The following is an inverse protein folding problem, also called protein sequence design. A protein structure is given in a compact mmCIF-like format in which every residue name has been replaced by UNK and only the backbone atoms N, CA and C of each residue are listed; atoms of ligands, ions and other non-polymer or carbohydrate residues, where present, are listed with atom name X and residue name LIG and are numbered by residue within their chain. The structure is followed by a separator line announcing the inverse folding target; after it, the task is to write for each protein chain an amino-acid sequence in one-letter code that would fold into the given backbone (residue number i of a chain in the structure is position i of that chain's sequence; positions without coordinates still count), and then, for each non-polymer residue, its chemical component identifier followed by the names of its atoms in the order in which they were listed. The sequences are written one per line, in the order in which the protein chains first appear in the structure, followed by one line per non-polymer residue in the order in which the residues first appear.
data_IF_018108750659
#
_entry.id   IF_018108750659
#
_cell.length_a   1.000
_cell.length_b   1.000
_cell.length_c   1.000
_cell.angle_alpha   90.00
_cell.angle_beta   90.00
_cell.angle_gamma   90.00
#
_symmetry.space_group_name_H-M   'P 1'
#
loop_
_entity.id
_entity.type
_entity.pdbx_description
1 polymer ?
#
# COMPACT_ATOMS: atom_id res chain seq x y z
N UNK A 1 -26.82 -53.83 -3.54
CA UNK A 1 -26.50 -53.07 -2.56
C UNK A 1 -24.94 -52.62 -2.62
N UNK A 2 -24.35 -52.78 -3.60
CA UNK A 2 -23.08 -51.29 -3.43
C UNK A 2 -23.31 -49.84 -3.48
N UNK A 3 -24.15 -49.71 -4.25
CA UNK A 3 -25.02 -48.44 -4.28
C UNK A 3 -25.04 -47.16 -2.86
N UNK A 4 -25.23 -48.12 -1.93
CA UNK A 4 -25.90 -47.20 -0.49
C UNK A 4 -24.72 -46.74 0.23
N UNK A 5 -23.39 -48.23 0.12
CA UNK A 5 -21.95 -47.76 0.88
C UNK A 5 -21.26 -46.72 0.26
N UNK A 6 -21.29 -46.60 -0.82
CA UNK A 6 -20.30 -45.66 -1.70
C UNK A 6 -21.18 -43.84 -1.56
N UNK A 7 -22.40 -43.97 -1.29
CA UNK A 7 -22.89 -42.42 -0.94
C UNK A 7 -22.33 -42.75 0.13
N UNK A 8 -22.50 -43.20 1.77
CA UNK A 8 -22.67 -43.16 2.99
C UNK A 8 -20.92 -42.60 3.16
N UNK A 9 -20.41 -43.63 2.28
CA UNK A 9 -18.70 -43.30 2.08
C UNK A 9 -18.40 -41.58 1.24
N UNK A 10 -19.05 -41.39 0.88
CA UNK A 10 -18.38 -39.99 0.19
C UNK A 10 -19.62 -38.94 1.02
N UNK A 11 -20.08 -38.65 1.96
CA UNK A 11 -21.36 -37.71 2.72
C UNK A 11 -20.06 -37.79 4.03
N UNK A 12 -19.36 -38.98 4.20
CA UNK A 12 -18.65 -39.28 5.35
C UNK A 12 -17.11 -38.38 5.63
N UNK A 13 -16.79 -39.05 4.03
CA UNK A 13 -15.12 -37.96 3.25
C UNK A 13 -15.91 -36.65 3.26
N UNK A 14 -16.93 -36.09 2.75
CA UNK A 14 -17.56 -34.87 2.52
C UNK A 14 -17.49 -33.86 3.76
N UNK A 15 -18.24 -34.50 4.90
CA UNK A 15 -18.42 -34.10 6.41
C UNK A 15 -17.08 -34.17 7.10
N UNK A 16 -15.82 -34.78 6.67
CA UNK A 16 -14.77 -35.04 7.11
C UNK A 16 -13.88 -33.75 6.79
N UNK A 17 -13.97 -33.49 5.24
CA UNK A 17 -13.25 -32.38 4.85
C UNK A 17 -14.12 -31.04 4.96
N UNK A 18 -15.44 -30.86 5.29
CA UNK A 18 -16.08 -29.52 4.91
C UNK A 18 -16.30 -29.11 7.15
N UNK A 19 -16.39 -29.96 7.82
CA UNK A 19 -16.50 -29.81 9.28
C UNK A 19 -17.89 -29.77 9.86
N UNK A 20 -18.79 -30.20 8.61
CA UNK A 20 -20.02 -29.97 8.79
C UNK A 20 -20.88 -31.32 9.30
N UNK A 21 -22.14 -31.47 9.68
CA UNK A 21 -22.70 -32.42 10.44
C UNK A 21 -23.17 -33.54 9.37
N UNK A 22 -23.03 -34.68 9.65
CA UNK A 22 -23.36 -35.91 8.28
C UNK A 22 -24.58 -35.55 7.49
N UNK A 23 -25.79 -35.04 8.22
CA UNK A 23 -26.70 -35.07 7.96
C UNK A 23 -27.05 -33.85 6.99
N UNK A 24 -26.13 -32.39 7.15
CA UNK A 24 -25.90 -31.17 6.54
C UNK A 24 -25.14 -31.47 4.63
N UNK A 25 -24.16 -32.84 5.22
CA UNK A 25 -23.04 -32.87 4.19
C UNK A 25 -24.54 -33.79 3.20
N UNK A 26 -25.32 -34.48 3.58
CA UNK A 26 -26.53 -35.78 3.11
C UNK A 26 -27.56 -34.43 1.84
N UNK A 27 -27.88 -33.21 2.74
CA UNK A 27 -28.74 -32.01 2.11
C UNK A 27 -28.06 -31.51 1.11
N UNK A 28 -26.80 -31.68 1.21
CA UNK A 28 -25.72 -30.32 -0.36
C UNK A 28 -25.87 -29.24 0.08
N UNK A 29 -26.18 -28.80 1.51
CA UNK A 29 -26.14 -27.19 1.56
C UNK A 29 -24.44 -27.06 2.49
N UNK A 30 -23.59 -27.91 1.45
CA UNK A 30 -22.05 -27.50 2.01
C UNK A 30 -21.17 -26.19 1.46
N UNK A 31 -21.21 -25.38 2.28
CA UNK A 31 -20.38 -24.13 1.83
C UNK A 31 -19.14 -24.83 1.24
N UNK A 32 -18.60 -24.69 0.30
CA UNK A 32 -17.16 -24.63 0.15
C UNK A 32 -16.13 -23.19 -0.41
N UNK A 33 -15.19 -22.74 0.27
CA UNK A 33 -14.57 -21.77 0.05
C UNK A 33 -13.07 -22.55 -0.58
N UNK A 34 -12.24 -21.54 -1.40
CA UNK A 34 -11.35 -21.77 -1.76
C UNK A 34 -10.36 -21.93 -0.52
N UNK A 35 -9.53 -23.11 0.03
CA UNK A 35 -9.09 -23.30 0.72
C UNK A 35 -7.42 -23.08 0.38
N UNK A 36 -6.39 -22.83 1.64
CA UNK A 36 -5.53 -22.44 1.57
C UNK A 36 -4.44 -23.40 2.07
N UNK A 37 -3.35 -23.38 2.01
CA UNK A 37 -2.44 -24.44 2.42
C UNK A 37 -1.90 -23.74 3.70
N UNK A 38 -2.62 -24.27 4.58
CA UNK A 38 -2.16 -23.94 5.92
C UNK A 38 -1.33 -24.94 6.52
N UNK A 39 -0.56 -25.76 6.17
CA UNK A 39 0.33 -27.28 6.66
C UNK A 39 1.52 -26.23 7.37
N UNK A 40 1.74 -25.10 6.63
CA UNK A 40 3.06 -24.75 7.64
C UNK A 40 2.86 -25.11 8.92
N UNK A 41 1.44 -24.30 9.44
CA UNK A 41 1.07 -24.12 10.64
C UNK A 41 1.85 -25.27 11.85
N UNK A 42 1.34 -26.65 11.65
CA UNK A 42 1.72 -27.93 12.17
C UNK A 42 3.37 -27.91 12.62
N UNK A 43 4.64 -27.20 11.46
CA UNK A 43 5.95 -26.87 12.08
C UNK A 43 6.13 -25.68 12.70
N UNK A 44 5.16 -24.86 13.33
CA UNK A 44 5.75 -23.59 13.94
C UNK A 44 6.24 -23.89 15.65
N UNK A 45 6.58 -23.29 16.33
CA UNK A 45 6.57 -23.76 17.71
C UNK A 45 5.42 -23.03 18.11
N UNK A 46 4.44 -22.71 18.12
CA UNK A 46 3.49 -22.27 19.02
C UNK A 46 2.39 -23.11 19.42
N UNK A 47 2.63 -24.39 18.77
CA UNK A 47 1.94 -25.83 19.38
C UNK A 47 2.97 -26.34 20.44
N UNK A 48 3.81 -25.91 20.84
CA UNK A 48 4.94 -26.94 21.57
C UNK A 48 5.17 -28.36 21.71
N UNK A 49 5.07 -28.64 20.04
CA UNK A 49 4.86 -29.93 20.00
C UNK A 49 3.75 -30.75 19.96
N UNK A 50 2.61 -30.27 20.07
CA UNK A 50 1.66 -30.70 20.28
C UNK A 50 0.46 -30.34 18.81
N UNK A 51 -0.08 -31.80 18.11
CA UNK A 51 -0.62 -31.84 17.34
C UNK A 51 -1.84 -30.46 16.74
N UNK A 52 -1.49 -29.94 15.68
CA UNK A 52 -2.07 -28.79 15.38
C UNK A 52 -3.20 -29.15 14.06
N UNK A 53 -4.43 -28.65 14.24
CA UNK A 53 -5.34 -29.55 13.22
C UNK A 53 -5.55 -28.27 12.08
N UNK A 54 -4.87 -28.86 11.42
CA UNK A 54 -4.74 -27.49 10.17
C UNK A 54 -5.67 -27.82 9.24
N UNK A 55 -6.49 -28.80 8.78
CA UNK A 55 -7.93 -28.85 8.33
C UNK A 55 -8.97 -27.78 9.32
N UNK A 56 -8.74 -28.05 10.30
CA UNK A 56 -9.92 -26.88 11.00
C UNK A 56 -9.49 -25.55 10.75
N UNK A 57 -8.23 -24.82 10.84
CA UNK A 57 -7.23 -23.65 10.57
C UNK A 57 -7.53 -22.72 9.14
N UNK A 58 -7.38 -24.19 8.23
CA UNK A 58 -7.58 -23.77 6.60
C UNK A 58 -9.40 -23.69 6.76
N UNK A 59 -10.13 -24.06 7.19
CA UNK A 59 -11.70 -23.88 6.97
C UNK A 59 -11.42 -22.56 7.68
N UNK A 60 -11.04 -22.42 8.47
CA UNK A 60 -11.33 -21.13 9.38
C UNK A 60 -11.15 -20.07 8.50
N UNK A 61 -9.91 -20.05 7.90
CA UNK A 61 -9.23 -18.61 7.26
C UNK A 61 -9.73 -18.57 5.97
N UNK A 62 -10.47 -19.74 5.19
CA UNK A 62 -11.09 -19.59 4.34
C UNK A 62 -12.28 -18.59 4.25
N UNK A 63 -13.39 -19.41 5.24
CA UNK A 63 -14.56 -18.87 5.80
C UNK A 63 -14.30 -17.25 5.72
N UNK A 64 -13.31 -16.76 6.87
CA UNK A 64 -12.73 -15.83 6.61
C UNK A 64 -13.16 -14.63 5.60
N UNK A 65 -11.96 -15.13 5.01
CA UNK A 65 -11.63 -14.22 3.64
C UNK A 65 -12.68 -14.35 2.99
N UNK A 66 -13.63 -15.66 2.38
CA UNK A 66 -14.84 -15.44 1.95
C UNK A 66 -15.83 -14.64 2.50
N UNK A 67 -15.70 -14.31 3.97
CA UNK A 67 -16.89 -13.37 4.18
C UNK A 67 -18.22 -14.54 4.23
N UNK A 68 -17.90 -15.59 4.72
CA UNK A 68 -19.13 -16.21 4.92
C UNK A 68 -19.47 -16.31 6.59
N UNK A 69 -20.34 -15.24 6.80
CA UNK A 69 -20.95 -15.47 8.44
C UNK A 69 -21.58 -16.56 8.43
N UNK A 70 -22.23 -17.97 8.34
CA UNK A 70 -22.70 -18.99 8.35
C UNK A 70 -21.41 -19.98 8.97
N UNK A 71 -20.51 -19.99 8.67
CA UNK A 71 -19.25 -20.36 8.76
C UNK A 71 -18.53 -19.89 9.92
N UNK A 72 -18.53 -18.38 9.84
CA UNK A 72 -18.22 -17.72 10.68
C UNK A 72 -18.43 -17.50 12.65
N UNK A 73 -19.86 -18.30 12.12
CA UNK A 73 -20.65 -18.50 13.17
C UNK A 73 -20.21 -19.76 14.30
N UNK A 74 -19.36 -21.23 13.37
CA UNK A 74 -19.85 -22.52 14.15
C UNK A 74 -18.28 -22.98 13.68
N UNK A 75 -17.19 -22.06 12.63
CA UNK A 75 -15.99 -22.99 12.95
C UNK A 75 -14.78 -22.23 14.08
N UNK A 76 -15.20 -20.88 14.63
CA UNK A 76 -14.20 -20.00 15.69
C UNK A 76 -14.65 -20.73 16.84
N UNK A 77 -15.60 -21.57 17.01
CA UNK A 77 -15.77 -22.24 18.15
C UNK A 77 -15.18 -24.16 18.61
N UNK A 78 -14.65 -24.14 17.55
CA UNK A 78 -14.20 -24.99 17.45
C UNK A 78 -12.94 -25.11 17.29
N UNK A 79 -12.03 -23.81 16.79
CA UNK A 79 -10.58 -23.05 16.93
C UNK A 79 -10.24 -22.70 18.35
N UNK A 80 -10.98 -22.06 18.79
CA UNK A 80 -10.86 -21.60 20.32
C UNK A 80 -10.80 -23.10 21.52
N UNK A 81 -11.79 -23.91 20.72
CA UNK A 81 -11.70 -25.04 21.89
C UNK A 81 -10.64 -25.89 21.64
N UNK A 82 -9.68 -25.90 20.33
CA UNK A 82 -8.38 -26.64 19.79
C UNK A 82 -7.66 -25.31 20.32
N UNK A 83 -7.09 -25.12 20.99
CA UNK A 83 -5.76 -23.81 22.07
C UNK A 83 -4.68 -24.16 21.23
N UNK A 84 -4.01 -25.53 20.85
CA UNK A 84 -2.48 -25.75 19.86
C UNK A 84 -2.99 -25.46 18.55
N UNK A 85 -4.14 -25.31 18.30
CA UNK A 85 -4.31 -24.71 16.52
C UNK A 85 -4.89 -23.31 16.35
N UNK A 86 -5.32 -22.88 17.48
CA UNK A 86 -5.70 -21.00 18.04
C UNK A 86 -4.05 -20.65 18.25
N UNK A 87 -2.82 -21.14 19.14
CA UNK A 87 -1.95 -20.74 19.28
C UNK A 87 -0.59 -20.65 18.19
N UNK A 88 -1.23 -21.77 17.01
CA UNK A 88 -0.56 -21.54 15.53
C UNK A 88 -0.91 -20.40 14.50
N UNK A 89 -2.52 -20.50 14.62
CA UNK A 89 -3.04 -19.34 13.65
C UNK A 89 -2.22 -18.06 14.32
N UNK A 90 -2.54 -17.80 15.89
CA UNK A 90 -2.37 -16.62 16.55
C UNK A 90 -0.43 -16.68 16.21
N UNK A 91 -0.06 -16.94 16.09
CA UNK A 91 1.74 -17.37 16.58
C UNK A 91 1.89 -17.04 14.82
N UNK A 92 1.49 -17.77 13.58
CA UNK A 92 2.00 -17.25 12.33
C UNK A 92 1.78 -15.45 11.89
N UNK A 93 0.51 -14.98 13.01
CA UNK A 93 0.20 -13.54 12.41
C UNK A 93 1.20 -12.66 13.42
N UNK A 94 1.14 -13.02 15.21
CA UNK A 94 2.01 -12.00 15.71
C UNK A 94 3.43 -12.58 16.31
N UNK A 95 3.99 -13.68 16.08
CA UNK A 95 5.17 -14.26 16.19
C UNK A 95 6.33 -13.39 15.33
N UNK A 96 5.52 -12.98 14.14
CA UNK A 96 6.40 -11.73 13.75
C UNK A 96 6.68 -10.51 13.85
N UNK A 97 8.11 -10.17 14.13
CA UNK A 97 8.62 -8.96 14.53
C UNK A 97 7.73 -7.80 13.46
N UNK A 98 7.07 -7.94 12.76
CA UNK A 98 6.76 -6.90 11.97
C UNK A 98 4.63 -6.38 12.63
N UNK A 99 4.88 -7.59 13.43
CA UNK A 99 3.39 -7.70 14.14
C UNK A 99 3.81 -6.80 16.20
N UNK A 100 5.05 -6.65 15.93
CA UNK A 100 4.75 -5.93 17.49
C UNK A 100 4.98 -4.56 17.95
N UNK A 101 4.22 -3.94 17.14
CA UNK A 101 3.26 -3.23 17.45
C UNK A 101 1.98 -3.52 18.36
N UNK A 102 1.33 -4.53 17.32
CA UNK A 102 0.48 -5.00 18.47
C UNK A 102 0.18 -4.94 19.67
N UNK A 103 1.22 -5.44 20.21
CA UNK A 103 1.75 -4.91 22.21
C UNK A 103 0.74 -3.74 22.69
N UNK A 104 1.32 -2.33 21.80
CA UNK A 104 0.91 -1.37 22.27
C UNK A 104 -0.73 -0.63 21.62
N UNK A 105 -0.94 -1.55 20.80
CA UNK A 105 -1.85 -1.33 19.91
C UNK A 105 -3.62 -1.76 20.19
N UNK A 106 -4.40 0.28 20.59
CA UNK A 106 -5.51 -0.15 21.08
C UNK A 106 -6.21 -1.10 20.28
N UNK A 107 -6.48 -0.78 18.77
CA UNK A 107 -7.17 -2.14 18.15
C UNK A 107 -7.24 -3.44 18.16
N UNK A 108 -6.00 -4.12 18.90
CA UNK A 108 -6.29 -5.25 18.85
C UNK A 108 -6.63 -5.24 20.54
N UNK A 109 -7.95 -6.70 20.94
CA UNK A 109 -7.74 -7.65 22.61
C UNK A 109 -6.88 -7.21 23.89
N UNK A 110 -7.05 -6.92 24.90
CA UNK A 110 -5.90 -7.14 25.68
C UNK A 110 -5.33 -8.43 25.79
N UNK A 111 -5.95 -9.33 25.13
CA UNK A 111 -5.33 -10.80 25.50
C UNK A 111 -4.43 -10.85 24.44
N UNK A 112 -4.90 -10.78 22.95
CA UNK A 112 -3.96 -10.36 22.15
C UNK A 112 -2.28 -9.29 22.44
N UNK A 113 -2.78 -8.46 22.82
CA UNK A 113 -1.44 -7.82 23.80
C UNK A 113 -0.14 -7.99 24.34
N UNK A 114 -0.75 -9.01 25.50
CA UNK A 114 0.10 -9.60 26.73
C UNK A 114 0.38 -11.28 25.78
N UNK A 115 0.25 -11.53 24.81
CA UNK A 115 0.42 -12.73 24.20
C UNK A 115 1.69 -12.35 23.17
N UNK A 116 1.16 -11.15 22.42
CA UNK A 116 2.16 -11.56 21.65
C UNK A 116 4.01 -10.83 22.00
N UNK A 117 4.21 -10.67 22.63
CA UNK A 117 5.84 -10.87 23.31
C UNK A 117 5.99 -12.21 23.26
N UNK A 118 5.31 -12.91 23.98
CA UNK A 118 5.49 -14.62 24.28
C UNK A 118 5.22 -15.28 22.55
N UNK A 119 4.97 -14.82 21.54
CA UNK A 119 4.39 -15.30 20.51
C UNK A 119 6.39 -14.96 19.60
N UNK A 120 6.63 -13.63 20.47
CA UNK A 120 7.50 -13.37 19.65
C UNK A 120 9.32 -14.20 20.00
N UNK A 121 9.13 -14.26 21.68
CA UNK A 121 9.89 -15.04 22.22
C UNK A 121 9.95 -16.25 21.86
N UNK A 122 8.56 -17.38 21.67
CA UNK A 122 8.88 -18.45 20.87
C UNK A 122 9.53 -18.64 19.82
N UNK A 123 9.09 -17.77 18.78
CA UNK A 123 9.78 -17.41 17.76
C UNK A 123 11.00 -17.81 17.49
N UNK A 124 11.98 -16.43 18.53
CA UNK A 124 13.32 -16.73 18.56
C UNK A 124 14.39 -17.69 19.18
N UNK A 125 13.43 -18.49 20.20
CA UNK A 125 13.75 -19.32 20.71
C UNK A 125 13.42 -20.59 20.03
N UNK A 126 12.85 -20.95 19.30
CA UNK A 126 12.31 -22.03 18.79
C UNK A 126 11.02 -22.73 19.94
N UNK A 127 11.62 -22.35 20.85
CA UNK A 127 10.56 -22.86 22.17
C UNK A 127 9.06 -22.32 22.57
N UNK A 128 8.12 -22.97 22.13
CA UNK A 128 6.38 -22.19 22.44
C UNK A 128 5.60 -22.73 23.65
N UNK A 129 6.34 -23.69 24.25
CA UNK A 129 5.45 -23.75 25.48
C UNK A 129 5.17 -23.22 26.18
N UNK A 130 5.90 -21.71 26.74
CA UNK A 130 5.18 -20.57 27.18
C UNK A 130 3.85 -19.92 26.49
N UNK A 131 4.20 -19.72 25.29
CA UNK A 131 2.98 -19.12 24.30
C UNK A 131 2.09 -20.00 24.65
N UNK A 132 2.10 -21.20 23.99
CA UNK A 132 0.96 -21.79 24.01
C UNK A 132 0.01 -22.15 25.49
N UNK A 133 1.02 -22.18 26.76
CA UNK A 133 0.50 -22.12 28.15
C UNK A 133 -0.48 -20.68 28.42
N UNK A 134 0.22 -19.87 27.81
CA UNK A 134 -0.81 -18.68 27.82
C UNK A 134 -2.32 -18.37 26.81
N UNK A 135 -2.13 -19.40 25.58
CA UNK A 135 -3.45 -19.14 25.22
C UNK A 135 -4.13 -20.43 25.74
N UNK A 136 -3.38 -21.43 26.56
CA UNK A 136 -4.55 -22.41 27.01
C UNK A 136 -4.81 -21.93 28.80
N UNK A 137 -4.17 -20.91 28.87
CA UNK A 137 -4.61 -20.00 30.26
C UNK A 137 -5.91 -19.05 29.80
N UNK A 138 -6.31 -18.86 28.93
CA UNK A 138 -7.29 -17.81 28.22
C UNK A 138 -8.55 -18.74 28.62
N UNK A 139 -9.31 -17.53 29.24
CA UNK A 139 -10.64 -17.84 29.15
C UNK A 139 -11.23 -17.79 27.98
N UNK A 140 -12.51 -18.65 27.76
CA UNK A 140 -12.72 -18.94 26.28
C UNK A 140 -13.34 -17.31 25.88
N UNK A 141 -13.67 -16.45 26.34
CA UNK A 141 -13.82 -14.96 25.52
C UNK A 141 -12.63 -14.08 25.27
N UNK A 142 -11.59 -14.71 26.03
CA UNK A 142 -10.01 -13.56 25.67
C UNK A 142 -9.51 -14.78 24.34
N UNK A 143 -9.77 -16.17 24.43
CA UNK A 143 -9.16 -16.68 23.25
C UNK A 143 -10.23 -16.58 22.20
N UNK A 144 -11.74 -16.38 22.01
CA UNK A 144 -12.33 -15.52 20.65
C UNK A 144 -12.09 -14.44 20.51
N UNK A 145 -11.60 -13.40 21.05
CA UNK A 145 -11.07 -12.11 21.20
C UNK A 145 -9.93 -12.21 20.39
N UNK A 146 -8.29 -13.44 21.28
CA UNK A 146 -7.82 -13.53 20.04
C UNK A 146 -7.87 -13.60 19.11
N UNK A 147 -8.85 -14.73 18.72
CA UNK A 147 -9.08 -15.59 17.50
C UNK A 147 -9.50 -14.39 16.41
N UNK A 148 -10.45 -13.46 16.73
CA UNK A 148 -10.96 -12.46 16.07
C UNK A 148 -9.72 -11.46 15.55
N UNK A 149 -9.15 -11.10 16.42
CA UNK A 149 -7.90 -10.28 15.76
C UNK A 149 -6.96 -11.01 15.25
N UNK A 150 -6.86 -11.79 15.09
CA UNK A 150 -5.97 -13.00 14.17
C UNK A 150 -6.85 -12.90 12.99
N UNK A 151 -7.90 -13.06 12.94
CA UNK A 151 -8.55 -13.40 11.56
C UNK A 151 -8.79 -12.11 10.87
N UNK A 152 -8.53 -10.82 11.78
CA UNK A 152 -8.56 -9.87 10.98
C UNK A 152 -6.95 -9.42 10.10
N UNK A 153 -6.50 -9.53 10.73
CA UNK A 153 -5.28 -10.17 10.01
C UNK A 153 -5.25 -11.17 8.91
N UNK A 154 -5.06 -12.22 8.83
CA UNK A 154 -5.99 -13.12 7.79
C UNK A 154 -6.59 -12.28 7.00
N UNK A 155 -7.62 -12.20 7.16
CA UNK A 155 -8.67 -11.53 5.99
C UNK A 155 -7.72 -10.33 5.50
N UNK A 156 -7.07 -9.54 6.16
CA UNK A 156 -6.27 -8.71 5.60
C UNK A 156 -5.24 -9.33 4.64
N UNK A 157 -4.33 -10.16 4.91
CA UNK A 157 -3.30 -11.39 4.11
C UNK A 157 -3.70 -11.97 2.97
N UNK A 158 -5.17 -11.77 2.39
CA UNK A 158 -6.01 -12.40 1.73
C UNK A 158 -5.79 -11.67 0.28
N UNK A 159 -4.56 -11.49 -0.16
CA UNK A 159 -3.35 -11.60 -1.15
C UNK A 159 -3.37 -12.70 -1.77
N UNK A 160 -3.13 -12.61 -3.50
CA UNK A 160 -3.19 -13.94 -4.13
C UNK A 160 -1.93 -14.12 -4.54
N UNK A 161 -1.24 -15.73 -5.53
CA UNK A 161 0.01 -16.71 -5.48
C UNK A 161 0.57 -15.42 -6.37
N UNK A 162 0.60 -14.06 -6.59
CA UNK A 162 1.55 -13.09 -7.12
C UNK A 162 1.81 -12.24 -5.98
N UNK A 163 0.71 -12.04 -4.96
CA UNK A 163 1.04 -10.99 -3.68
C UNK A 163 1.55 -11.96 -2.74
N UNK A 164 1.71 -13.79 -2.32
CA UNK A 164 2.45 -14.61 -1.64
C UNK A 164 3.65 -14.51 -2.16
N UNK A 165 3.72 -14.92 -3.62
CA UNK A 165 5.31 -14.99 -4.16
C UNK A 165 5.85 -13.60 -4.11
N UNK A 166 5.75 -12.19 -3.62
CA UNK A 166 5.86 -11.29 -3.35
C UNK A 166 6.32 -11.38 -1.74
N UNK A 167 5.58 -11.62 -0.87
CA UNK A 167 5.70 -12.01 0.19
C UNK A 167 7.27 -12.86 0.36
N UNK A 168 7.16 -14.42 -0.22
CA UNK A 168 7.96 -15.26 -0.34
C UNK A 168 9.01 -15.05 -0.82
N UNK A 169 9.42 -14.72 -1.33
CA UNK A 169 10.86 -13.36 -2.10
C UNK A 169 11.48 -12.53 -1.05
N UNK A 170 10.87 -11.58 -0.14
CA UNK A 170 10.82 -10.76 1.01
C UNK A 170 11.12 -11.52 2.50
N UNK A 171 11.74 -13.41 2.11
CA UNK A 171 11.67 -13.74 3.33
C UNK A 171 13.22 -14.45 2.86
N UNK A 172 13.14 -15.18 2.28
CA UNK A 172 14.55 -15.90 1.93
C UNK A 172 14.69 -16.43 -0.13
N UNK A 173 16.18 -16.56 -0.44
CA UNK A 173 16.15 -16.99 -1.46
C UNK A 173 16.39 -18.20 -1.93
N UNK A 174 15.95 -19.02 -2.76
CA UNK A 174 17.23 -19.77 -3.68
C UNK A 174 16.89 -19.55 -5.21
N UNK A 175 17.34 -20.35 -6.02
CA UNK A 175 18.73 -20.12 -6.47
C UNK A 175 18.31 -19.96 -8.11
N UNK A 176 20.23 -19.18 -8.82
CA UNK A 176 19.50 -19.72 -10.31
C UNK A 176 19.68 -20.59 -10.64
N UNK A 177 18.83 -20.92 -12.15
CA UNK A 177 19.70 -22.50 -13.08
C UNK A 177 20.13 -21.36 -13.86
N UNK A 178 21.32 -21.85 -14.16
CA UNK A 178 22.38 -21.39 -15.27
C UNK A 178 22.82 -21.57 -17.02
N UNK A 179 22.92 -20.43 -17.56
CA UNK A 179 23.55 -20.65 -19.30
C UNK A 179 24.42 -22.09 -18.99
N UNK A 180 24.01 -22.36 -20.49
CA UNK A 180 24.25 -23.71 -20.14
C UNK A 180 26.17 -24.36 -20.03
N UNK A 181 26.29 -25.17 -19.40
CA UNK A 181 27.74 -25.62 -19.08
C UNK A 181 29.02 -25.21 -18.18
N UNK A 182 28.65 -25.77 -16.94
CA UNK A 182 29.50 -25.99 -15.85
C UNK A 182 28.88 -26.00 -14.37
N UNK A 183 28.32 -26.52 -13.98
CA UNK A 183 28.30 -26.78 -12.45
C UNK A 183 29.19 -26.27 -11.50
N UNK A 184 28.60 -25.08 -10.70
CA UNK A 184 28.48 -25.36 -9.21
C UNK A 184 28.17 -24.27 -8.34
N UNK A 185 27.10 -24.19 -7.47
CA UNK A 185 27.17 -23.93 -6.79
C UNK A 185 27.21 -22.90 -5.39
N UNK A 186 26.53 -22.49 -4.83
CA UNK A 186 26.65 -21.95 -3.10
C UNK A 186 26.13 -20.48 -3.13
N UNK A 187 24.84 -20.13 -2.68
CA UNK A 187 24.67 -19.59 -1.21
C UNK A 187 24.30 -18.58 -1.14
N UNK A 188 23.53 -17.60 -1.72
CA UNK A 188 23.26 -16.64 -0.89
C UNK A 188 22.26 -16.33 0.32
N UNK A 189 22.57 -15.72 1.23
CA UNK A 189 21.89 -15.69 2.74
C UNK A 189 21.71 -13.85 3.11
N UNK A 190 20.57 -13.57 2.71
CA UNK A 190 20.35 -12.01 3.52
C UNK A 190 19.23 -11.97 3.90
N UNK A 191 18.85 -11.02 5.01
CA UNK A 191 19.63 -9.90 5.39
C UNK A 191 18.58 -9.86 7.05
N UNK A 192 19.08 -8.79 8.08
CA UNK A 192 17.69 -7.76 8.06
C UNK A 192 18.61 -6.97 8.81
N UNK A 193 17.78 -5.27 8.52
CA UNK A 193 18.69 -3.78 9.32
C UNK A 193 17.13 -3.06 10.10
N UNK A 194 15.96 -3.45 11.47
CA UNK A 194 14.99 -2.47 12.05
C UNK A 194 14.72 -1.24 12.26
N UNK A 195 13.59 -0.85 12.45
CA UNK A 195 12.17 0.51 12.37
C UNK A 195 12.61 1.01 12.89
N UNK A 196 11.32 2.50 11.89
CA UNK A 196 11.17 3.83 12.64
C UNK A 196 10.16 5.41 11.47
N UNK A 197 9.45 5.72 11.54
CA UNK A 197 8.38 6.60 10.70
C UNK A 197 8.14 8.34 11.29
N UNK A 198 8.47 9.03 10.36
CA UNK A 198 7.46 9.97 9.85
C UNK A 198 7.50 11.15 8.61
N UNK A 199 6.48 11.34 7.87
CA UNK A 199 6.70 12.04 6.60
C UNK A 199 7.17 10.96 5.45
N UNK A 200 6.77 10.68 4.84
CA UNK A 200 6.98 10.11 4.03
C UNK A 200 7.60 8.43 4.62
N UNK A 201 6.70 7.32 5.19
CA UNK A 201 7.00 7.15 6.32
C UNK A 201 8.87 6.42 5.71
N UNK A 202 9.37 6.75 6.86
CA UNK A 202 10.81 5.98 6.63
C UNK A 202 11.11 4.60 6.42
N UNK A 203 11.13 3.72 4.90
CA UNK A 203 11.42 2.32 5.16
C UNK A 203 12.24 2.37 6.28
N UNK A 204 12.14 1.61 7.13
CA UNK A 204 13.57 1.79 8.28
C UNK A 204 13.25 -0.49 8.07
N UNK A 205 14.98 -0.92 7.78
CA UNK A 205 15.30 -2.32 7.36
C UNK A 205 14.65 -3.47 8.79
N UNK A 206 15.23 -4.52 8.59
CA UNK A 206 14.44 -5.24 9.49
C UNK A 206 15.26 -5.82 10.73
N UNK A 207 16.29 -5.65 10.94
CA UNK A 207 16.91 -6.11 12.22
C UNK A 207 17.93 -4.93 12.90
N UNK A 208 18.09 -3.55 13.24
CA UNK A 208 19.41 -2.73 13.71
C UNK A 208 19.91 -1.82 13.22
N UNK A 209 19.52 -1.37 11.99
CA UNK A 209 20.14 -0.04 11.45
C UNK A 209 19.33 1.62 11.87
N UNK A 210 20.37 2.33 12.19
CA UNK A 210 19.96 3.46 12.52
C UNK A 210 19.25 4.48 11.79
N UNK A 211 19.58 4.12 10.23
CA UNK A 211 19.36 4.94 9.07
C UNK A 211 17.88 4.37 8.28
N UNK A 212 17.39 6.09 8.36
CA UNK A 212 15.96 5.81 7.84
C UNK A 212 15.94 5.89 6.57
N UNK A 213 14.33 5.58 5.44
CA UNK A 213 14.71 5.68 4.11
C UNK A 213 13.66 6.60 4.01
N UNK A 214 13.06 7.85 3.99
CA UNK A 214 11.97 8.60 3.60
C UNK A 214 11.79 8.25 1.83
N UNK A 215 10.57 7.86 2.14
CA UNK A 215 10.22 7.72 0.34
C UNK A 215 9.09 8.71 -0.27
N UNK A 216 9.46 9.09 -1.27
CA UNK A 216 8.51 9.73 -1.69
C UNK A 216 6.91 9.09 -2.34
N UNK A 217 5.89 9.91 -2.11
CA UNK A 217 4.73 9.47 -1.83
C UNK A 217 4.23 8.78 -3.70
N UNK A 218 4.68 9.52 -4.96
CA UNK A 218 4.68 8.97 -5.40
C UNK A 218 5.17 7.73 -6.26
N UNK A 219 6.20 7.16 -5.27
CA UNK A 219 7.22 5.70 -5.34
C UNK A 219 6.69 4.85 -4.71
N UNK A 220 5.31 5.00 -3.82
CA UNK A 220 4.39 4.35 -3.13
C UNK A 220 3.32 3.83 -4.51
N UNK A 221 2.94 4.72 -5.38
CA UNK A 221 1.89 4.54 -6.46
C UNK A 221 2.07 4.61 -7.64
N UNK A 222 3.85 4.34 -7.91
CA UNK A 222 4.13 3.50 -9.26
C UNK A 222 4.85 2.60 -8.78
N UNK A 223 5.85 2.21 -7.80
CA UNK A 223 6.15 0.47 -7.41
C UNK A 223 5.10 0.09 -6.41
N UNK A 224 5.10 -1.46 -6.74
CA UNK A 224 5.00 -2.27 -5.35
C UNK A 224 5.85 -2.02 -4.38
N UNK A 225 5.11 -2.31 -2.94
CA UNK A 225 6.59 -2.51 -2.10
C UNK A 225 7.84 -3.29 -2.06
N UNK A 226 7.61 -4.20 -2.70
CA UNK A 226 8.56 -5.16 -2.89
C UNK A 226 9.93 -4.68 -3.74
N UNK A 227 9.37 -3.99 -4.91
CA UNK A 227 10.52 -2.97 -5.30
C UNK A 227 10.83 -2.07 -4.43
N UNK A 228 10.05 -1.06 -3.83
CA UNK A 228 10.46 -0.36 -2.24
C UNK A 228 11.79 -0.48 -1.59
N UNK A 229 11.21 -1.79 -1.13
CA UNK A 229 11.82 -3.28 -0.39
C UNK A 229 13.45 -2.84 -0.78
N UNK A 230 13.37 -3.35 -2.06
CA UNK A 230 14.56 -4.12 -3.01
C UNK A 230 15.12 -2.74 -3.02
N UNK A 231 14.77 -1.58 -3.53
CA UNK A 231 15.74 -0.60 -3.39
C UNK A 231 16.55 0.08 -2.35
N UNK A 232 15.34 -0.09 -0.69
CA UNK A 232 16.44 -0.01 0.03
C UNK A 232 17.50 -0.64 0.23
N UNK A 233 17.17 -2.16 0.11
CA UNK A 233 18.41 -3.06 0.45
C UNK A 233 19.50 -3.02 -0.49
N UNK A 234 19.50 -2.90 -1.84
CA UNK A 234 20.41 -2.55 -2.96
C UNK A 234 20.67 -0.58 -2.10
N UNK A 235 20.50 -0.02 -1.69
CA UNK A 235 21.11 1.06 -1.01
C UNK A 235 21.87 0.93 0.51
N UNK A 236 21.03 -0.12 1.26
CA UNK A 236 22.11 -0.52 2.69
C UNK A 236 22.92 -1.52 1.64
N UNK A 237 23.64 -2.03 0.92
CA UNK A 237 24.37 -2.85 0.26
C UNK A 237 25.36 -1.96 -0.37
N UNK A 238 25.22 -0.99 -1.18
CA UNK A 238 25.66 -0.11 -1.84
C UNK A 238 26.18 1.22 -1.20
N UNK A 239 25.77 1.77 0.35
CA UNK A 239 25.87 2.87 0.79
C UNK A 239 27.09 2.72 1.91
N UNK A 240 27.45 1.55 1.88
CA UNK A 240 28.65 1.50 2.95
C UNK A 240 30.39 2.30 2.21
N UNK A 241 31.33 2.44 2.67
CA UNK A 241 32.61 3.17 2.53
C UNK A 241 32.97 1.82 1.66
N UNK A 242 33.77 1.86 0.70
CA UNK A 242 34.56 0.70 -0.70
C UNK A 242 33.45 -0.11 -1.00
N UNK A 243 32.12 0.45 -0.78
CA UNK A 243 30.78 -0.60 -1.71
C UNK A 243 31.42 -0.71 -3.30
N UNK A 244 31.19 -1.47 -3.56
CA UNK A 244 31.90 -2.09 -5.61
C UNK A 244 30.30 -1.50 -6.36
N UNK A 245 29.59 -0.64 -5.63
CA UNK A 245 28.82 0.21 -6.59
C UNK A 245 28.30 1.09 -5.34
N UNK A 246 28.68 2.56 -5.45
CA UNK A 246 28.32 3.53 -4.44
C UNK A 246 27.34 3.63 -4.31
N UNK A 247 26.40 4.38 -3.83
CA UNK A 247 24.89 4.69 -4.08
C UNK A 247 25.55 6.33 -3.92
N UNK A 248 25.38 7.33 -5.08
CA UNK A 248 25.41 8.49 -5.51
C UNK A 248 24.76 9.59 -4.93
N UNK A 249 24.57 10.71 -4.47
CA UNK A 249 23.51 11.99 -4.24
C UNK A 249 23.41 12.03 -5.36
N UNK A 250 22.00 12.08 -5.94
CA UNK A 250 21.67 12.91 -7.20
C UNK A 250 21.82 14.45 -7.70
N UNK A 251 21.65 15.16 -6.31
CA UNK A 251 22.03 16.42 -6.43
C UNK A 251 23.43 16.76 -5.44
N UNK A 252 23.88 15.92 -5.54
CA UNK A 252 25.72 16.74 -5.08
C UNK A 252 26.67 16.05 -5.62
N UNK A 253 26.04 15.11 -6.18
CA UNK A 253 27.46 13.93 -7.16
C UNK A 253 28.48 13.16 -5.97
N UNK A 254 27.96 13.45 -4.47
CA UNK A 254 28.77 13.45 -3.63
C UNK A 254 28.60 11.76 -3.02
N UNK A 255 29.26 10.74 -3.10
CA UNK A 255 28.47 9.51 -2.32
C UNK A 255 27.57 10.05 -0.99
N UNK A 256 26.64 8.76 -1.09
CA UNK A 256 26.09 8.62 0.44
C UNK A 256 26.35 7.57 0.77
N UNK A 257 26.65 7.82 1.88
CA UNK A 257 27.31 7.03 2.93
C UNK A 257 26.30 6.78 4.06
N UNK A 258 25.48 5.26 4.06
CA UNK A 258 24.52 5.15 4.66
C UNK A 258 24.85 4.85 6.26
N UNK A 259 25.82 4.78 6.33
CA UNK A 259 26.41 4.77 7.88
C UNK A 259 26.80 5.77 8.46
N UNK A 260 26.91 7.45 7.87
CA UNK A 260 27.13 8.62 8.61
C UNK A 260 26.10 9.03 8.11
N UNK A 261 25.16 8.71 7.24
CA UNK A 261 23.53 9.93 7.47
C UNK A 261 22.82 9.17 8.42
N UNK A 262 21.60 10.56 8.75
CA UNK A 262 20.86 10.41 9.57
C UNK A 262 19.47 9.43 8.91
N UNK A 263 19.32 9.86 7.76
CA UNK A 263 18.49 9.87 6.68
C UNK A 263 19.19 9.76 5.20
N UNK A 264 18.29 8.39 4.94
CA UNK A 264 18.78 8.61 2.92
C UNK A 264 17.08 8.79 2.24
N UNK A 265 17.22 9.81 1.27
CA UNK A 265 16.06 9.91 0.84
C UNK A 265 15.73 9.03 -0.50
N UNK A 266 14.64 8.90 -0.67
CA UNK A 266 14.75 7.99 -2.10
C UNK A 266 13.15 8.48 -2.92
N UNK A 267 13.79 9.35 -3.81
CA UNK A 267 12.65 9.66 -4.75
C UNK A 267 13.12 8.75 -6.00
N UNK A 268 11.97 9.28 -7.15
CA UNK A 268 11.80 8.96 -8.19
C UNK A 268 12.23 9.61 -9.24
N UNK A 269 12.75 9.63 -10.49
CA UNK A 269 13.05 10.27 -12.18
C UNK A 269 11.97 9.29 -12.91
N UNK A 270 11.08 9.88 -13.82
CA UNK A 270 9.97 9.68 -14.77
C UNK A 270 11.05 9.87 -16.34
N UNK A 271 11.15 9.50 -16.53
CA UNK A 271 12.02 8.87 -17.68
C UNK A 271 11.20 8.43 -19.01
N UNK A 272 10.78 9.35 -19.91
CA UNK A 272 9.87 9.25 -20.81
C UNK A 272 10.96 8.99 -22.49
N UNK A 273 11.45 8.19 -22.53
CA UNK A 273 11.85 8.14 -23.85
C UNK A 273 11.16 8.60 -24.44
N UNK A 274 11.61 8.79 -26.11
CA UNK A 274 10.49 9.27 -26.85
C UNK A 274 9.08 8.19 -27.63
N UNK A 275 8.34 8.42 -27.17
CA UNK A 275 6.91 7.24 -27.12
C UNK A 275 7.27 5.83 -26.28
N UNK A 276 8.20 5.20 -25.47
CA UNK A 276 7.95 4.26 -25.38
C UNK A 276 7.59 4.16 -24.00
N UNK A 277 7.68 2.72 -22.86
CA UNK A 277 7.31 2.66 -21.78
C UNK A 277 8.01 3.47 -21.14
N UNK A 278 6.81 4.44 -19.63
CA UNK A 278 7.99 5.14 -18.42
C UNK A 278 8.59 4.54 -18.40
N UNK A 279 9.70 5.11 -18.19
CA UNK A 279 10.93 4.40 -17.29
C UNK A 279 11.23 4.81 -16.11
N UNK A 280 11.10 4.01 -14.69
CA UNK A 280 11.77 4.80 -13.57
C UNK A 280 12.94 4.58 -13.11
N UNK A 281 13.85 5.51 -12.80
CA UNK A 281 14.95 5.06 -12.25
C UNK A 281 15.07 6.10 -10.70
N UNK A 282 15.85 5.11 -9.66
CA UNK A 282 15.90 5.78 -8.28
C UNK A 282 16.35 7.02 -7.92
N UNK A 283 15.77 7.69 -7.42
CA UNK A 283 16.42 9.24 -7.62
C UNK A 283 17.28 9.10 -5.54
N UNK A 284 18.44 9.08 -5.68
CA UNK A 284 19.03 8.68 -4.19
C UNK A 284 19.49 10.71 -3.72
N UNK A 285 19.10 11.10 -2.45
CA UNK A 285 19.72 12.35 -2.07
C UNK A 285 19.56 12.06 -0.56
N UNK A 286 20.87 12.73 -0.38
CA UNK A 286 21.04 13.52 1.38
C UNK A 286 19.95 13.96 2.07
N UNK A 287 19.96 13.75 3.59
CA UNK A 287 18.73 14.50 4.44
C UNK A 287 19.04 15.86 3.96
N UNK A 288 20.46 16.75 3.57
CA UNK A 288 20.75 18.05 3.82
C UNK A 288 20.47 18.70 2.03
N UNK A 289 20.67 17.84 1.02
CA UNK A 289 20.32 17.75 -0.38
C UNK A 289 19.18 17.89 -0.98
N UNK A 290 18.23 17.44 -0.23
CA UNK A 290 16.96 17.88 -0.54
C UNK A 290 15.73 16.75 -0.29
N UNK A 291 14.49 17.35 -0.51
CA UNK A 291 13.58 15.87 0.14
C UNK A 291 13.46 15.21 -0.67
N UNK A 292 12.79 13.89 -0.18
CA UNK A 292 12.18 13.15 -1.18
C UNK A 292 10.71 13.31 -2.06
N UNK A 293 11.19 13.28 -3.37
CA UNK A 293 10.26 13.09 -4.59
C UNK A 293 10.09 12.48 -5.46
N UNK A 294 9.03 12.65 -6.42
CA UNK A 294 8.89 12.12 -8.01
C UNK A 294 9.48 13.32 -8.77
N UNK A 295 10.51 13.05 -9.79
CA UNK A 295 11.17 14.28 -10.49
C UNK A 295 10.62 14.06 -11.83
N UNK A 296 10.31 14.76 -12.60
CA UNK A 296 10.36 14.43 -14.51
C UNK A 296 11.97 14.46 -14.49
N UNK A 297 12.79 13.87 -15.62
CA UNK A 297 13.54 14.15 -16.31
C UNK A 297 14.38 15.43 -16.04
N UNK A 298 13.49 16.38 -16.69
CA UNK A 298 13.81 18.17 -16.83
C UNK A 298 13.64 18.61 -15.61
N UNK A 299 13.15 17.69 -14.26
CA UNK A 299 13.05 18.84 -13.10
C UNK A 299 14.34 18.53 -12.49
N UNK A 300 14.49 17.51 -12.35
CA UNK A 300 15.93 16.66 -11.59
C UNK A 300 17.37 17.78 -12.56
N UNK A 301 17.18 17.20 -14.07
CA UNK A 301 18.07 17.99 -14.70
C UNK A 301 18.09 19.61 -14.43
N UNK A 302 17.29 20.40 -14.34
CA UNK A 302 17.43 21.71 -14.28
C UNK A 302 17.73 22.02 -12.21
N UNK A 303 17.15 21.51 -11.43
CA UNK A 303 17.78 21.35 -9.96
C UNK A 303 18.94 20.78 -10.20
N UNK A 304 19.83 19.96 -11.06
CA UNK A 304 21.02 19.72 -10.83
C UNK A 304 21.88 20.80 -11.59
N UNK A 305 21.11 21.42 -12.61
CA UNK A 305 21.66 22.92 -13.44
C UNK A 305 22.34 24.27 -12.23
N UNK A 306 21.12 24.00 -11.30
CA UNK A 306 21.43 24.96 -10.48
C UNK A 306 21.85 25.25 -9.31
N UNK A 307 22.68 23.81 -9.06
CA UNK A 307 23.44 23.61 -8.14
C UNK A 307 25.00 23.53 -8.97
N UNK A 308 25.06 23.84 -9.42
CA UNK A 308 26.23 23.89 -10.83
C UNK A 308 26.92 22.44 -10.97
N UNK A 309 25.77 21.01 -10.87
CA UNK A 309 26.50 20.07 -11.43
C UNK A 309 26.58 19.84 -12.96
N UNK A 310 27.01 18.80 -12.99
CA UNK A 310 27.17 18.38 -14.66
C UNK A 310 26.21 18.38 -15.63
N UNK A 311 25.38 18.60 -16.30
CA UNK A 311 23.91 18.38 -16.88
C UNK A 311 24.46 18.35 -18.44
N UNK A 312 24.02 17.47 -19.38
CA UNK A 312 23.75 17.55 -20.56
C UNK A 312 23.29 18.88 -20.98
N UNK A 313 23.46 19.67 -22.06
CA UNK A 313 22.81 20.97 -22.05
C UNK A 313 21.74 20.71 -23.22
N UNK A 314 21.79 19.61 -23.90
CA UNK A 314 20.51 18.93 -24.66
C UNK A 314 19.43 18.77 -23.81
N UNK A 315 19.61 18.04 -22.40
CA UNK A 315 18.92 17.98 -21.04
C UNK A 315 18.07 18.79 -20.43
N UNK A 316 18.70 20.28 -20.60
CA UNK A 316 17.82 21.65 -20.06
C UNK A 316 16.75 21.53 -20.82
N UNK A 317 15.89 21.96 -19.96
CA UNK A 317 14.83 22.46 -20.59
C UNK A 317 14.73 23.88 -21.71
N UNK A 318 14.51 23.86 -22.87
CA UNK A 318 14.62 24.84 -23.66
C UNK A 318 14.55 26.26 -22.90
N UNK A 319 14.59 26.98 -22.94
CA UNK A 319 14.34 28.20 -22.17
C UNK A 319 12.65 28.66 -22.86
N UNK A 320 11.93 28.48 -21.96
CA UNK A 320 10.50 28.70 -22.37
C UNK A 320 10.42 30.14 -22.93
N UNK A 321 9.97 30.89 -23.63
CA UNK A 321 9.43 32.25 -24.17
C UNK A 321 8.39 31.65 -23.76
N UNK A 322 8.22 32.71 -22.03
CA UNK A 322 6.34 33.04 -21.85
C UNK A 322 5.70 33.38 -22.38
N UNK A 323 4.78 32.89 -22.91
CA UNK A 323 3.86 32.92 -24.08
C UNK A 323 3.43 34.67 -23.92
N UNK A 324 3.97 35.50 -24.93
CA UNK A 324 3.35 36.81 -24.67
C UNK A 324 1.98 37.10 -24.30
N UNK A 325 0.95 36.41 -24.90
CA UNK A 325 -0.41 36.79 -24.33
C UNK A 325 -0.12 35.80 -23.33
N UNK A 326 -1.41 36.88 -21.92
CA UNK A 326 -1.55 36.27 -20.84
C UNK A 326 -3.01 34.86 -21.12
N UNK A 327 -2.41 33.49 -20.87
CA UNK A 327 -3.14 32.37 -20.83
C UNK A 327 -4.81 32.66 -19.94
N UNK A 328 -5.82 32.27 -20.28
CA UNK A 328 -7.34 32.03 -19.37
C UNK A 328 -6.79 31.54 -17.96
N UNK A 329 -7.39 32.37 -17.02
CA UNK A 329 -7.35 31.95 -15.41
C UNK A 329 -8.02 30.24 -15.33
N UNK A 330 -7.64 30.04 -14.23
CA UNK A 330 -7.87 28.68 -13.85
C UNK A 330 -9.43 28.70 -14.27
N UNK A 331 -9.52 27.02 -14.88
CA UNK A 331 -11.09 26.66 -14.97
C UNK A 331 -11.30 25.80 -14.11
N UNK A 332 -12.54 25.43 -13.82
CA UNK A 332 -13.05 24.26 -12.71
C UNK A 332 -14.52 24.38 -12.90
N UNK A 333 -15.15 23.23 -12.43
CA UNK A 333 -16.55 22.85 -12.76
C UNK A 333 -17.21 22.26 -11.11
N UNK A 334 -18.10 22.06 -11.19
CA UNK A 334 -18.56 21.37 -9.81
C UNK A 334 -19.71 20.61 -10.64
N UNK A 335 -19.41 19.04 -10.38
CA UNK A 335 -20.51 18.09 -10.78
C UNK A 335 -21.34 17.14 -9.48
N UNK A 336 -22.48 16.73 -10.03
CA UNK A 336 -22.83 16.23 -8.36
C UNK A 336 -23.51 14.74 -9.58
N UNK A 337 -22.61 13.67 -9.50
CA UNK A 337 -23.41 12.29 -10.46
C UNK A 337 -24.23 11.90 -9.19
N UNK A 338 -25.73 11.32 -9.60
CA UNK A 338 -26.63 10.77 -8.87
C UNK A 338 -25.66 9.91 -8.12
N UNK A 339 -26.25 9.69 -6.75
CA UNK A 339 -26.00 8.69 -5.63
C UNK A 339 -24.27 8.64 -5.42
N UNK A 340 -23.57 9.89 -5.69
CA UNK A 340 -22.16 9.92 -5.94
C UNK A 340 -21.87 10.92 -4.51
N UNK A 341 -20.67 11.16 -4.07
CA UNK A 341 -19.54 12.63 -3.59
C UNK A 341 -19.72 12.98 -4.80
N UNK A 342 -19.89 14.40 -4.62
CA UNK A 342 -19.90 15.23 -5.36
C UNK A 342 -18.58 15.41 -6.25
N UNK A 343 -18.21 16.12 -7.71
CA UNK A 343 -16.99 15.92 -8.24
C UNK A 343 -16.56 17.66 -7.82
N UNK A 344 -15.83 17.89 -7.52
CA UNK A 344 -15.20 19.02 -7.79
C UNK A 344 -13.64 19.28 -8.82
N UNK A 345 -13.84 19.57 -10.15
CA UNK A 345 -12.75 19.58 -10.76
C UNK A 345 -11.92 21.10 -11.21
N UNK A 346 -10.52 20.91 -11.06
CA UNK A 346 -9.64 22.28 -10.97
C UNK A 346 -8.39 22.13 -12.19
N UNK A 347 -8.53 22.60 -13.47
CA UNK A 347 -7.60 22.88 -14.34
C UNK A 347 -6.84 24.39 -13.98
N UNK A 348 -5.51 24.25 -13.50
CA UNK A 348 -4.59 25.55 -13.52
C UNK A 348 -4.43 25.68 -14.89
N UNK A 349 -4.56 27.47 -14.80
CA UNK A 349 -4.55 27.86 -16.40
C UNK A 349 -2.57 28.50 -16.65
N UNK A 350 -2.09 27.93 -15.72
CA UNK A 350 -0.69 27.92 -16.27
C UNK A 350 -0.56 26.62 -16.48
N UNK A 351 0.28 26.76 -17.79
CA UNK A 351 1.19 25.48 -18.59
C UNK A 351 2.16 24.64 -17.06
N UNK A 352 2.44 23.56 -17.26
CA UNK A 352 3.15 23.19 -16.30
C UNK A 352 4.83 23.58 -17.21
N UNK A 353 5.50 24.40 -16.10
CA UNK A 353 6.72 24.11 -16.24
C UNK A 353 7.72 23.37 -17.21
N UNK A 354 7.46 22.27 -16.33
CA UNK A 354 8.00 21.05 -17.01
C UNK A 354 7.13 20.29 -17.53
N UNK A 355 6.47 20.64 -19.17
CA UNK A 355 5.73 19.81 -19.55
C UNK A 355 4.86 18.84 -18.82
N UNK A 356 4.43 17.80 -19.16
CA UNK A 356 2.86 17.40 -18.37
C UNK A 356 3.72 16.39 -18.11
N UNK A 357 5.40 15.56 -18.21
CA UNK A 357 5.67 14.72 -16.91
C UNK A 357 5.98 15.09 -15.61
N UNK A 358 6.65 16.62 -15.85
CA UNK A 358 6.81 17.38 -14.54
C UNK A 358 5.70 17.68 -13.63
N UNK A 359 4.42 18.11 -14.55
CA UNK A 359 2.86 18.23 -13.71
C UNK A 359 2.79 16.76 -12.92
N UNK A 360 2.79 15.62 -13.65
CA UNK A 360 2.50 14.60 -12.92
C UNK A 360 3.66 14.05 -11.85
N UNK A 361 5.00 14.32 -12.13
CA UNK A 361 5.95 14.50 -11.11
C UNK A 361 5.57 15.16 -9.61
N UNK A 362 4.52 16.36 -10.14
CA UNK A 362 4.77 17.50 -8.70
C UNK A 362 3.24 16.43 -8.12
N UNK A 363 2.67 15.78 -8.23
CA UNK A 363 0.90 15.61 -8.20
C UNK A 363 1.20 13.84 -7.06
N UNK A 364 2.10 13.32 -7.67
CA UNK A 364 2.84 11.92 -7.62
C UNK A 364 3.29 12.57 -6.00
N UNK A 365 4.37 13.72 -6.46
CA UNK A 365 5.43 13.87 -4.86
C UNK A 365 4.27 14.82 -4.31
N UNK A 366 3.58 15.75 -4.42
CA UNK A 366 1.98 16.16 -3.21
C UNK A 366 1.35 14.85 -2.79
N UNK A 367 1.12 13.79 -3.15
CA UNK A 367 0.97 12.57 -2.72
C UNK A 367 -0.48 12.86 -3.18
N UNK A 368 -0.65 12.92 -4.06
CA UNK A 368 -2.07 12.82 -4.93
C UNK A 368 -2.16 11.89 -5.98
N UNK A 369 -2.77 10.63 -6.11
CA UNK A 369 -2.65 9.50 -6.70
C UNK A 369 -3.28 9.79 -8.81
N UNK A 370 -2.53 9.56 -9.31
CA UNK A 370 -3.52 8.73 -10.49
C UNK A 370 -4.88 8.35 -10.68
N UNK A 371 -5.68 8.75 -11.58
CA UNK A 371 -7.05 8.59 -11.34
C UNK A 371 -7.58 8.09 -12.43
N UNK A 372 -8.05 6.71 -13.11
CA UNK A 372 -9.02 6.55 -13.64
C UNK A 372 -10.50 6.10 -13.73
N UNK A 373 -11.51 7.15 -13.82
CA UNK A 373 -12.88 7.05 -13.26
C UNK A 373 -13.52 5.87 -13.84
N UNK A 374 -12.84 5.08 -15.36
CA UNK A 374 -13.48 4.12 -15.63
C UNK A 374 -13.45 3.04 -14.74
N UNK A 375 -12.16 2.78 -14.23
CA UNK A 375 -11.81 1.29 -13.50
C UNK A 375 -11.79 1.67 -11.89
N UNK A 376 -11.55 3.33 -11.48
CA UNK A 376 -11.31 3.01 -10.09
C UNK A 376 -12.54 4.26 -9.31
N UNK A 377 -12.64 3.14 -7.83
CA UNK A 377 -12.95 4.83 -7.15
C UNK A 377 -11.78 5.57 -6.73
N UNK A 378 -12.37 6.88 -6.87
CA UNK A 378 -11.22 7.86 -5.89
C UNK A 378 -10.92 7.64 -4.01
N UNK A 379 -10.05 6.98 -3.99
CA UNK A 379 -9.47 6.84 -2.81
C UNK A 379 -9.54 8.01 -1.82
N UNK A 380 -9.73 7.77 -0.44
CA UNK A 380 -9.90 8.73 0.80
C UNK A 380 -8.25 9.21 0.77
N UNK A 381 -8.37 10.37 1.05
CA UNK A 381 -7.51 11.12 1.53
C UNK A 381 -7.24 12.00 2.81
N UNK A 382 -7.14 11.21 4.20
CA UNK A 382 -7.82 11.83 5.57
C UNK A 382 -7.02 13.28 5.64
N UNK A 383 -5.72 13.26 4.99
CA UNK A 383 -4.64 14.61 5.21
C UNK A 383 -4.85 15.52 4.11
N UNK A 384 -5.83 14.83 3.24
CA UNK A 384 -6.19 16.27 1.97
C UNK A 384 -7.61 16.85 2.44
N UNK A 385 -7.75 18.03 2.61
CA UNK A 385 -9.51 18.86 2.55
C UNK A 385 -9.44 19.92 1.55
N UNK A 386 -10.27 19.93 1.50
CA UNK A 386 -11.33 20.75 0.83
C UNK A 386 -11.63 22.08 1.92
N UNK A 387 -11.37 23.15 1.95
CA UNK A 387 -12.03 24.12 3.40
C UNK A 387 -12.97 24.86 2.53
N UNK A 388 -13.61 24.51 3.41
CA UNK A 388 -15.12 25.69 3.11
C UNK A 388 -15.92 26.44 3.62
N UNK A 389 -16.70 27.53 3.54
CA UNK A 389 -17.14 28.32 4.34
C UNK A 389 -19.11 28.08 3.69
N UNK A 390 -19.80 28.75 4.50
CA UNK A 390 -21.21 28.91 4.43
C UNK A 390 -21.79 28.73 2.65
N UNK A 391 -21.33 29.11 1.63
CA UNK A 391 -21.36 29.13 0.37
C UNK A 391 -20.18 29.20 -0.48
N UNK A 392 -18.87 29.24 0.06
CA UNK A 392 -17.80 29.07 -0.96
C UNK A 392 -16.58 28.02 -0.59
N UNK A 393 -16.23 27.57 -1.28
CA UNK A 393 -15.07 26.76 -1.11
C UNK A 393 -13.64 27.94 -1.04
N UNK A 394 -12.52 27.70 0.36
CA UNK A 394 -11.90 28.87 0.26
C UNK A 394 -9.89 28.29 -0.48
N UNK A 395 -9.97 26.90 0.10
CA UNK A 395 -8.45 26.38 -0.68
C UNK A 395 -8.57 24.66 -0.53
N UNK A 396 -7.44 24.42 -0.95
CA UNK A 396 -7.47 23.54 -1.19
C UNK A 396 -5.94 22.99 -0.01
N UNK A 397 -5.92 21.96 1.09
CA UNK A 397 -5.01 22.16 1.64
C UNK A 397 -4.36 20.64 1.86
N UNK A 398 -3.47 20.15 1.93
CA UNK A 398 -2.49 18.94 2.68
C UNK A 398 -1.99 19.43 4.08
N UNK A 399 -2.40 18.22 4.55
CA UNK A 399 -1.93 18.38 6.43
C UNK A 399 -0.43 18.17 6.44
N UNK A 400 0.14 19.19 7.02
CA UNK A 400 1.67 19.21 7.44
C UNK A 400 2.36 20.13 5.84
N UNK A 401 1.74 19.99 4.77
CA UNK A 401 2.36 21.05 4.06
C UNK A 401 1.80 22.46 4.12
N UNK A 402 0.44 22.75 3.93
CA UNK A 402 -0.63 23.88 4.39
C UNK A 402 -1.36 24.12 3.31
N UNK A 403 -1.48 25.09 2.25
CA UNK A 403 -2.23 25.34 1.39
C UNK A 403 -1.18 24.69 0.06
N UNK A 404 -2.30 23.81 -0.65
CA UNK A 404 -1.97 23.19 -1.71
C UNK A 404 -2.36 24.52 -2.80
N UNK A 405 -3.47 24.69 -2.86
CA UNK A 405 -4.18 25.93 -4.05
C UNK A 405 -4.79 26.90 -3.05
N UNK A 406 -4.87 27.80 -3.32
CA UNK A 406 -5.57 28.72 -2.81
C UNK A 406 -5.99 29.83 -3.94
N UNK A 407 -7.33 29.94 -4.70
CA UNK A 407 -8.11 30.66 -5.63
C UNK A 407 -7.82 32.26 -5.26
N UNK A 408 -7.52 33.22 -6.43
CA UNK A 408 -7.75 34.47 -6.11
C UNK A 408 -8.87 34.77 -5.41
N UNK A 409 -9.89 34.21 -5.76
CA UNK A 409 -11.37 34.79 -5.16
C UNK A 409 -11.75 33.22 -4.64
N UNK A 410 -12.53 32.85 -3.58
CA UNK A 410 -13.12 31.83 -3.49
C UNK A 410 -14.42 31.25 -4.03
N UNK A 411 -14.33 30.12 -4.34
CA UNK A 411 -15.45 29.37 -5.59
C UNK A 411 -16.67 29.21 -5.14
N UNK A 412 -17.60 29.71 -6.14
CA UNK A 412 -18.59 29.77 -5.52
C UNK A 412 -19.83 28.43 -6.27
N UNK A 413 -19.50 27.37 -5.55
CA UNK A 413 -20.70 25.94 -6.23
C UNK A 413 -21.82 26.20 -6.26
N UNK A 414 -22.55 25.38 -6.78
CA UNK A 414 -24.10 25.46 -7.02
C UNK A 414 -24.77 25.06 -5.42
N UNK A 415 -26.09 25.54 -4.86
CA UNK A 415 -26.75 25.03 -3.75
C UNK A 415 -26.89 23.51 -4.13
N UNK A 416 -26.92 22.54 -5.33
CA UNK A 416 -27.26 21.42 -5.10
C UNK A 416 -25.84 20.68 -4.81
N UNK A 417 -24.45 20.63 -4.94
CA UNK A 417 -23.76 20.66 -4.65
C UNK A 417 -23.36 20.71 -3.69
N UNK A 418 -23.27 21.87 -2.73
CA UNK A 418 -23.11 22.27 -1.57
C UNK A 418 -23.97 21.34 -0.45
N UNK A 419 -25.27 20.68 -0.80
CA UNK A 419 -26.37 19.84 -0.38
C UNK A 419 -25.55 18.65 -0.57
N UNK A 420 -25.05 17.88 -1.42
CA UNK A 420 -24.50 16.85 -1.55
C UNK A 420 -23.13 16.88 -0.81
N UNK A 421 -22.26 17.80 -1.29
CA UNK A 421 -20.89 17.92 -0.50
C UNK A 421 -21.40 18.03 1.15
N UNK A 422 -22.65 18.51 2.38
CA UNK A 422 -22.77 18.30 3.33
C UNK A 422 -23.25 16.66 3.43
N UNK A 423 -24.11 16.61 2.34
CA UNK A 423 -24.59 15.13 2.81
C UNK A 423 -23.27 14.16 3.16
N UNK A 424 -22.37 14.15 1.74
CA UNK A 424 -21.48 13.22 1.94
C UNK A 424 -20.11 13.29 3.31
N UNK A 425 -20.05 14.60 3.73
CA UNK A 425 -18.90 14.90 4.31
C UNK A 425 -17.94 15.38 3.65
N UNK A 426 -17.81 15.08 2.16
CA UNK A 426 -16.53 14.75 1.60
C UNK A 426 -16.89 15.24 -0.10
N UNK A 427 -16.04 15.56 -1.08
CA UNK A 427 -15.97 15.72 -2.00
C UNK A 427 -14.77 14.83 -2.95
N UNK A 428 -15.15 14.58 -4.24
CA UNK A 428 -14.22 13.75 -5.09
C UNK A 428 -13.54 15.33 -5.76
N UNK A 429 -12.19 15.46 -5.50
CA UNK A 429 -11.20 16.53 -6.01
C UNK A 429 -10.97 15.94 -7.59
N UNK A 430 -10.27 16.75 -8.07
CA UNK A 430 -9.74 16.01 -9.42
C UNK A 430 -8.91 17.10 -10.25
N UNK A 431 -7.98 16.89 -10.92
CA UNK A 431 -7.10 17.90 -11.70
C UNK A 431 -6.29 17.53 -12.62
N UNK A 432 -6.22 18.25 -13.73
CA UNK A 432 -4.96 17.65 -15.12
C UNK A 432 -4.53 19.15 -15.72
N UNK A 433 -3.36 18.44 -15.97
CA UNK A 433 -2.87 19.80 -16.73
C UNK A 433 -3.43 21.20 -17.37
N UNK A 434 -3.25 22.20 -17.72
CA UNK A 434 -3.53 23.35 -18.75
C UNK A 434 -3.98 22.59 -19.93
N UNK A 435 -5.28 22.75 -20.75
CA UNK A 435 -5.28 22.99 -21.88
C UNK A 435 -5.83 20.88 -22.52
N UNK A 436 -5.18 19.93 -21.04
CA UNK A 436 -5.87 18.59 -20.97
C UNK A 436 -7.08 18.28 -21.84
N UNK A 437 -7.88 18.59 -20.71
CA UNK A 437 -9.14 18.59 -20.98
C UNK A 437 -10.04 19.76 -22.07
N UNK A 438 -10.56 19.21 -22.54
CA UNK A 438 -11.61 20.48 -23.72
C UNK A 438 -12.73 21.02 -22.59
N UNK A 439 -12.57 21.84 -21.93
CA UNK A 439 -12.72 22.62 -21.05
C UNK A 439 -14.64 22.48 -21.68
N UNK A 440 -14.89 23.42 -22.75
CA UNK A 440 -16.00 23.62 -23.62
C UNK A 440 -17.33 22.55 -22.79
N UNK A 441 -16.63 21.45 -22.74
CA UNK A 441 -17.79 19.93 -22.90
C UNK A 441 -18.38 20.62 -21.31
N UNK A 442 -17.44 20.55 -20.77
CA UNK A 442 -17.53 20.43 -19.09
C UNK A 442 -18.34 22.18 -19.03
N UNK A 443 -18.04 22.75 -19.10
CA UNK A 443 -19.08 23.89 -19.38
C UNK A 443 -20.19 24.20 -19.47
N UNK A 444 -21.20 23.03 -20.13
CA UNK A 444 -21.96 22.74 -20.76
C UNK A 444 -22.90 22.26 -19.63
N UNK A 445 -22.46 21.70 -18.23
CA UNK A 445 -23.22 21.43 -17.14
C UNK A 445 -23.82 20.22 -17.28
N UNK A 446 -23.70 19.33 -18.61
CA UNK A 446 -24.29 18.06 -18.29
C UNK A 446 -23.80 17.13 -17.54
N UNK A 447 -23.24 17.60 -16.29
CA UNK A 447 -22.43 15.89 -15.70
C UNK A 447 -22.05 15.32 -16.72
N UNK A 448 -21.49 15.32 -17.93
CA UNK A 448 -20.61 14.28 -18.72
C UNK A 448 -19.17 14.29 -18.34
N UNK A 449 -18.65 13.22 -17.35
CA UNK A 449 -17.37 12.92 -17.05
C UNK A 449 -16.55 12.45 -18.02
N UNK A 450 -17.10 12.24 -19.34
CA UNK A 450 -16.44 11.32 -19.79
C UNK A 450 -14.83 12.04 -20.97
N UNK A 451 -14.75 13.31 -21.17
CA UNK A 451 -13.74 14.16 -20.99
C UNK A 451 -12.61 14.13 -20.01
N UNK A 452 -12.61 14.22 -18.69
CA UNK A 452 -12.07 13.26 -17.52
C UNK A 452 -11.28 12.04 -17.58
N UNK A 453 -12.49 11.14 -18.02
CA UNK A 453 -12.16 9.79 -18.07
C UNK A 453 -11.16 9.43 -18.96
N UNK A 454 -10.92 10.12 -20.30
CA UNK A 454 -10.26 9.89 -21.09
C UNK A 454 -8.74 10.54 -20.84
N UNK A 455 -8.60 11.65 -19.91
CA UNK A 455 -7.50 12.17 -19.40
C UNK A 455 -7.01 11.46 -18.15
N UNK A 456 -7.68 10.50 -18.01
CA UNK A 456 -7.56 9.67 -16.78
C UNK A 456 -6.60 8.10 -17.42
N UNK A 457 -7.55 7.84 -18.46
CA UNK A 457 -6.81 6.40 -19.26
C UNK A 457 -5.28 7.13 -19.89
N UNK A 458 -5.00 8.36 -19.63
CA UNK A 458 -3.84 8.67 -20.56
C UNK A 458 -2.84 9.01 -18.89
N UNK A 459 -2.97 8.48 -18.23
CA UNK A 459 -2.53 8.47 -16.86
C UNK A 459 -2.06 9.93 -16.46
N UNK A 460 -3.04 11.52 -17.01
CA UNK A 460 -3.08 12.37 -17.00
C UNK A 460 -3.77 13.06 -15.67
N UNK A 461 -5.23 12.83 -14.97
CA UNK A 461 -5.93 13.03 -14.53
C UNK A 461 -5.59 12.47 -12.60
N UNK A 462 -5.68 13.28 -11.94
CA UNK A 462 -4.99 13.00 -10.77
C UNK A 462 -6.19 13.10 -9.64
N UNK A 463 -6.65 12.80 -8.91
CA UNK A 463 -7.76 12.89 -7.53
C UNK A 463 -7.98 11.49 -6.69
N UNK A 464 -8.70 12.75 -5.87
CA UNK A 464 -8.76 11.69 -4.36
C UNK A 464 -10.51 11.99 -4.02
N UNK A 465 -10.76 10.99 -3.04
CA UNK A 465 -11.98 11.85 -2.15
C UNK A 465 -11.06 12.34 -0.63
N UNK A 466 -11.64 13.84 -0.82
CA UNK A 466 -11.51 14.91 0.14
C UNK A 466 -12.54 14.99 1.27
N UNK A 467 -12.08 15.01 2.41
CA UNK A 467 -12.54 15.47 3.66
C UNK A 467 -13.29 17.18 3.37
N UNK A 468 -14.69 17.74 3.03
CA UNK A 468 -14.80 18.94 3.29
C UNK A 468 -15.26 19.56 4.62
N UNK A 469 -13.71 20.57 4.86
CA UNK A 469 -14.04 20.99 6.60
C UNK A 469 -14.22 22.69 6.42
N UNK A 470 -15.43 23.24 7.65
CA UNK A 470 -15.54 24.20 7.88
C UNK A 470 -17.09 24.94 7.50
#
# INVERSE_FOLDING_TARGET
MVKRQRKKSRDRRRAENTGVARVTAATGTVHQHPMFDLSVLAGLPYAAGRPVNVGLAERMVAACRAGCERCQETVPLQVVADRPTLAALAGAVYGLSLNAGAVQSPRVSGATRSWVPLAQAARESGDGAVALAAVEALSDEDAAALLDDVLDHWAAAGASADEIAALVRAVLPPEEEPAPGTEKSGGRKEAPEGPRVAQGEAYRPVGGGLIAFPVAWGARELLSTGEIAALVRHAEKSGGPGAPDPLICHLCDGPVDIEREVEVHLGLVLLQPQGEEETLMPVWTHERCGHTRVWSWSQLTEERHRRGLPVSPADLPAQRTVPAEPREGDFYVFTEPPGSPPVFYLQPGTPPEHEWSGWRADHLSAGLPPLDLTREQARALPEWTIASNRDRLRWIARRGTGRWYQPPSPWKPGPAWLAAARRHGSAIFLTAPAGSVPTARLAAGTGDLSPLAAVGRAGLLFGARMTITG
#
